data_IF_536580263415
#
_entry.id   IF_536580263415
#
_cell.length_a   1.000
_cell.length_b   1.000
_cell.length_c   1.000
_cell.angle_alpha   90.00
_cell.angle_beta   90.00
_cell.angle_gamma   90.00
#
_symmetry.space_group_name_H-M   'P 1'
#
loop_
_entity.id
_entity.type
_entity.pdbx_description
1 polymer ?
#
# COMPACT_ATOMS: atom_id res chain seq x y z
N UNK A 1 30.23 -39.95 -8.36
CA UNK A 1 29.44 -39.10 -7.60
C UNK A 1 27.96 -38.88 -7.71
N UNK A 2 27.07 -39.35 -7.15
CA UNK A 2 25.80 -39.31 -7.34
C UNK A 2 24.74 -38.21 -7.33
N UNK A 3 24.39 -37.91 -8.67
CA UNK A 3 23.50 -36.70 -9.19
C UNK A 3 22.05 -37.02 -8.52
N UNK A 4 21.31 -36.58 -8.33
CA UNK A 4 19.95 -36.23 -7.35
C UNK A 4 19.11 -36.18 -8.41
N UNK A 5 18.87 -36.31 -9.48
CA UNK A 5 17.41 -35.86 -10.47
C UNK A 5 16.35 -36.75 -9.46
N UNK A 6 15.23 -35.58 -9.15
CA UNK A 6 14.03 -35.86 -8.61
C UNK A 6 13.05 -35.53 -9.20
N UNK A 7 12.45 -36.40 -10.17
CA UNK A 7 11.61 -36.28 -10.70
C UNK A 7 10.03 -35.38 -10.64
N UNK A 8 9.86 -34.34 -11.34
CA UNK A 8 8.29 -34.28 -10.97
C UNK A 8 7.10 -34.73 -11.44
N UNK A 9 6.36 -35.12 -10.33
CA UNK A 9 5.08 -35.77 -10.54
C UNK A 9 3.85 -34.51 -10.35
N UNK A 10 3.20 -34.50 -12.14
CA UNK A 10 2.06 -34.12 -12.01
C UNK A 10 0.68 -34.76 -11.40
N UNK A 11 -0.23 -34.35 -10.46
CA UNK A 11 -1.98 -35.06 -10.36
C UNK A 11 -2.13 -33.64 -10.02
N UNK A 12 -2.99 -33.32 -11.41
CA UNK A 12 -4.06 -32.33 -10.94
C UNK A 12 -5.81 -32.31 -11.78
N UNK A 13 -5.59 -33.43 -10.92
CA UNK A 13 -7.76 -33.49 -11.17
C UNK A 13 -8.23 -32.44 -10.41
N UNK A 14 -8.96 -31.45 -10.63
CA UNK A 14 -9.46 -30.70 -9.91
C UNK A 14 -11.12 -31.13 -11.06
N UNK A 15 -12.33 -31.54 -10.52
CA UNK A 15 -13.28 -31.68 -11.15
C UNK A 15 -14.09 -30.18 -11.50
N UNK A 16 -14.33 -30.31 -12.78
CA UNK A 16 -15.28 -29.04 -12.69
C UNK A 16 -16.46 -29.14 -12.30
N UNK A 17 -16.68 -28.15 -10.82
CA UNK A 17 -17.93 -28.32 -10.45
C UNK A 17 -18.54 -26.47 -10.61
N UNK A 18 -19.41 -26.47 -11.40
CA UNK A 18 -19.83 -25.24 -12.27
C UNK A 18 -20.52 -24.33 -10.74
N UNK A 19 -19.64 -22.68 -11.09
CA UNK A 19 -19.78 -21.81 -10.96
C UNK A 19 -21.51 -20.96 -11.27
N UNK A 20 -22.48 -20.75 -10.85
CA UNK A 20 -23.52 -20.30 -11.31
C UNK A 20 -22.74 -18.21 -10.77
N UNK A 21 -22.53 -17.82 -11.73
CA UNK A 21 -22.42 -16.04 -12.07
C UNK A 21 -23.48 -15.58 -11.64
N UNK A 22 -24.07 -15.41 -10.42
CA UNK A 22 -24.83 -14.35 -10.04
C UNK A 22 -23.98 -12.88 -10.11
N UNK A 23 -24.28 -12.30 -11.27
CA UNK A 23 -23.76 -10.90 -11.79
C UNK A 23 -24.30 -10.28 -10.45
N UNK A 24 -23.52 -9.69 -9.33
CA UNK A 24 -22.99 -8.49 -8.76
C UNK A 24 -22.59 -7.25 -9.79
N UNK A 25 -23.65 -6.38 -9.78
CA UNK A 25 -23.32 -5.38 -10.43
C UNK A 25 -22.19 -4.57 -9.52
N UNK A 26 -20.77 -4.27 -9.77
CA UNK A 26 -19.80 -3.17 -9.01
C UNK A 26 -20.71 -1.69 -9.37
N UNK A 27 -21.17 -1.27 -7.95
CA UNK A 27 -21.38 -0.14 -7.73
C UNK A 27 -19.98 1.07 -7.76
N UNK A 28 -20.44 2.24 -8.36
CA UNK A 28 -19.26 3.27 -8.43
C UNK A 28 -18.57 3.28 -7.03
N UNK A 29 -17.17 2.56 -7.32
CA UNK A 29 -16.55 2.23 -5.73
C UNK A 29 -15.51 4.03 -5.43
N UNK A 30 -16.50 4.54 -4.53
CA UNK A 30 -16.43 5.58 -3.93
C UNK A 30 -14.52 5.76 -3.53
N UNK A 31 -14.47 6.60 -3.91
CA UNK A 31 -12.95 7.46 -3.29
C UNK A 31 -12.51 6.64 -2.18
N UNK A 32 -12.01 6.05 -1.47
CA UNK A 32 -11.56 5.70 -0.49
C UNK A 32 -10.63 6.77 0.49
N UNK A 33 -11.75 7.27 1.28
CA UNK A 33 -11.03 8.45 2.01
C UNK A 33 -10.32 8.09 3.07
N UNK A 34 -9.02 8.04 2.73
CA UNK A 34 -8.05 7.37 3.46
C UNK A 34 -7.65 8.72 4.73
N UNK A 35 -8.67 8.77 5.67
CA UNK A 35 -8.65 9.46 6.86
C UNK A 35 -7.00 9.12 7.57
N UNK A 36 -6.24 8.87 6.85
CA UNK A 36 -4.78 8.81 7.47
C UNK A 36 -5.41 10.22 8.69
N UNK A 37 -5.49 10.07 9.56
CA UNK A 37 -5.37 11.37 10.72
C UNK A 37 -4.01 11.26 10.78
N UNK A 38 -3.60 12.49 10.33
CA UNK A 38 -2.65 13.10 10.39
C UNK A 38 -1.83 13.06 11.80
N UNK A 39 -1.14 11.79 12.29
CA UNK A 39 -0.36 11.99 13.26
C UNK A 39 1.10 12.52 13.27
N UNK A 40 1.00 13.84 13.21
CA UNK A 40 1.93 14.92 13.15
C UNK A 40 2.35 15.22 14.06
N UNK A 41 3.68 15.82 14.23
CA UNK A 41 3.98 16.37 15.28
C UNK A 41 3.35 17.99 16.23
N UNK A 42 2.50 17.93 14.83
CA UNK A 42 1.49 19.09 15.18
C UNK A 42 0.00 18.83 15.86
N UNK A 43 -0.37 17.69 14.91
CA UNK A 43 -1.43 17.13 15.33
C UNK A 43 -1.02 16.62 17.10
N UNK A 44 -0.29 16.50 17.88
CA UNK A 44 -0.01 15.60 19.08
C UNK A 44 -0.13 16.95 19.52
N UNK A 45 1.09 18.08 19.71
CA UNK A 45 1.24 19.45 20.04
C UNK A 45 -0.50 19.98 20.68
N UNK A 46 -1.70 19.76 19.34
CA UNK A 46 -2.48 20.19 19.52
C UNK A 46 -3.44 19.70 21.03
N UNK A 47 -2.84 18.25 20.98
CA UNK A 47 -3.70 17.61 21.78
C UNK A 47 -3.49 17.60 23.11
N UNK A 48 -1.92 18.55 23.50
CA UNK A 48 -1.81 18.59 25.29
C UNK A 48 -1.58 19.87 25.79
N UNK A 49 -2.58 20.49 25.57
CA UNK A 49 -3.41 21.10 25.89
C UNK A 49 -2.47 22.57 26.38
N UNK A 50 -1.10 23.05 25.54
CA UNK A 50 -0.29 23.81 25.60
C UNK A 50 -0.36 25.13 26.47
N UNK A 51 0.14 25.72 26.93
CA UNK A 51 -0.07 27.35 27.34
C UNK A 51 0.64 27.92 26.00
N UNK A 52 0.19 29.07 25.76
CA UNK A 52 0.52 30.41 25.21
C UNK A 52 2.21 30.28 25.02
N UNK A 53 2.78 30.27 26.31
CA UNK A 53 4.56 29.88 26.66
C UNK A 53 5.08 28.94 26.40
N UNK A 54 4.23 27.75 26.57
CA UNK A 54 4.74 26.47 26.04
C UNK A 54 4.83 26.12 24.51
N UNK A 55 3.84 26.72 24.26
CA UNK A 55 3.09 27.03 22.40
C UNK A 55 4.89 27.55 21.87
N UNK A 56 4.82 28.68 22.48
CA UNK A 56 6.21 29.85 22.36
C UNK A 56 7.35 28.78 22.19
N UNK A 57 7.60 28.18 22.90
CA UNK A 57 8.72 27.36 23.29
C UNK A 57 9.25 26.30 22.43
N UNK A 58 8.18 25.59 22.26
CA UNK A 58 7.42 24.37 21.26
C UNK A 58 7.94 24.80 19.78
N UNK A 59 7.47 25.45 19.36
CA UNK A 59 7.25 25.95 17.74
C UNK A 59 8.57 25.98 17.06
N UNK A 60 10.16 26.91 17.79
CA UNK A 60 11.19 25.87 17.22
C UNK A 60 11.28 24.77 16.82
N UNK A 61 11.17 23.76 18.00
CA UNK A 61 11.24 22.01 18.02
C UNK A 61 10.70 21.68 16.69
N UNK A 62 9.43 22.13 16.60
CA UNK A 62 8.34 21.59 15.25
C UNK A 62 8.97 22.14 14.15
N UNK A 63 9.45 23.42 14.36
CA UNK A 63 9.76 24.17 12.70
C UNK A 63 11.24 23.24 12.67
N UNK A 64 11.96 22.77 13.37
CA UNK A 64 13.13 22.09 12.82
C UNK A 64 13.23 20.53 12.72
N UNK A 65 11.81 20.23 12.86
CA UNK A 65 11.82 18.43 12.70
C UNK A 65 10.79 18.22 11.35
N UNK A 66 10.15 19.50 10.82
CA UNK A 66 9.23 19.59 10.10
C UNK A 66 10.26 19.03 8.33
N UNK A 67 11.33 19.92 8.43
CA UNK A 67 12.43 19.44 7.07
C UNK A 67 12.64 17.80 7.31
N UNK A 68 13.27 17.60 8.37
CA UNK A 68 13.59 15.71 8.48
C UNK A 68 12.25 14.88 7.95
N UNK A 69 11.32 15.48 8.94
CA UNK A 69 9.97 14.37 8.41
C UNK A 69 9.51 14.46 7.51
N UNK A 70 9.82 15.77 6.45
CA UNK A 70 9.46 15.70 4.86
C UNK A 70 10.43 14.84 4.42
N UNK A 71 11.46 14.74 4.36
CA UNK A 71 12.80 13.94 3.60
C UNK A 71 12.49 12.61 3.84
N UNK A 72 12.49 12.27 4.87
CA UNK A 72 11.82 10.56 5.56
C UNK A 72 10.90 10.28 5.05
N UNK A 73 9.32 11.03 4.69
CA UNK A 73 8.20 10.69 3.71
C UNK A 73 8.96 10.67 2.18
N UNK A 74 9.12 11.55 1.92
CA UNK A 74 9.56 11.74 0.42
C UNK A 74 10.20 10.11 -0.17
N UNK A 75 11.95 9.79 0.93
CA UNK A 75 12.37 8.51 0.44
C UNK A 75 11.65 7.34 0.88
N UNK A 76 10.77 7.75 2.28
CA UNK A 76 10.10 6.56 1.96
C UNK A 76 8.84 6.14 1.29
N UNK A 77 8.39 7.11 0.87
CA UNK A 77 7.52 7.04 -0.46
C UNK A 77 8.32 6.43 -1.81
N UNK A 78 9.25 6.84 -1.99
CA UNK A 78 9.96 6.49 -3.16
C UNK A 78 10.21 4.93 -2.99
N UNK A 79 10.82 4.65 -2.05
CA UNK A 79 10.94 3.13 -1.29
C UNK A 79 9.68 2.35 -1.63
N UNK A 80 8.47 3.11 -1.05
CA UNK A 80 7.06 1.93 -1.01
C UNK A 80 6.97 1.83 -2.64
N UNK A 81 6.81 3.12 -3.45
CA UNK A 81 6.54 3.16 -5.00
C UNK A 81 7.41 2.06 -5.87
N UNK A 82 9.05 1.69 -5.32
CA UNK A 82 9.49 1.29 -5.81
C UNK A 82 9.22 -0.52 -5.63
N UNK A 83 9.19 -0.61 -4.34
CA UNK A 83 8.37 -1.98 -4.12
C UNK A 83 7.07 -2.55 -4.58
N UNK A 84 6.45 -1.41 -4.73
CA UNK A 84 4.68 -1.58 -5.12
C UNK A 84 5.20 -2.10 -6.61
N UNK A 85 5.92 -1.22 -7.15
CA UNK A 85 5.89 -1.37 -8.98
C UNK A 85 6.86 -2.94 -9.33
N UNK A 86 7.33 -3.16 -8.52
CA UNK A 86 7.93 -4.73 -8.89
C UNK A 86 7.36 -5.34 -8.02
N UNK A 87 6.42 -5.68 -7.42
CA UNK A 87 5.54 -6.46 -6.63
C UNK A 87 4.68 -6.75 -7.81
N UNK A 88 4.34 -5.74 -8.45
CA UNK A 88 2.89 -5.46 -9.20
C UNK A 88 3.56 -6.55 -10.57
N UNK A 89 4.48 -5.99 -10.92
CA UNK A 89 5.38 -6.26 -12.45
C UNK A 89 5.33 -7.34 -12.44
N UNK A 90 5.70 -8.40 -11.12
CA UNK A 90 5.63 -9.63 -11.05
C UNK A 90 4.18 -10.51 -10.85
N UNK A 91 2.91 -10.00 -9.97
CA UNK A 91 1.58 -10.12 -10.50
C UNK A 91 0.94 -10.17 -11.57
N UNK A 92 1.83 -9.03 -12.18
CA UNK A 92 0.84 -8.90 -13.71
C UNK A 92 0.55 -10.10 -14.63
N UNK A 93 1.65 -10.84 -14.39
CA UNK A 93 1.70 -12.17 -15.55
C UNK A 93 0.66 -13.28 -15.60
N UNK A 94 0.57 -13.11 -13.74
CA UNK A 94 -0.26 -14.39 -13.27
C UNK A 94 -2.03 -13.80 -13.50
N UNK A 95 -2.40 -12.67 -13.84
CA UNK A 95 -3.41 -11.99 -14.11
C UNK A 95 -4.17 -12.01 -15.47
N UNK A 96 -5.64 -12.25 -15.86
CA UNK A 96 -6.30 -12.23 -17.17
C UNK A 96 -6.07 -10.70 -17.32
N UNK A 97 -6.80 -11.35 -18.81
CA UNK A 97 -6.78 -9.61 -19.33
C UNK A 97 -7.54 -8.75 -18.82
N UNK A 98 -8.52 -9.11 -18.17
CA UNK A 98 -9.60 -8.06 -17.25
C UNK A 98 -9.35 -7.83 -16.23
N UNK A 99 -8.53 -8.20 -15.44
CA UNK A 99 -7.84 -8.07 -14.00
C UNK A 99 -6.61 -7.20 -14.87
N UNK A 100 -5.56 -7.29 -15.58
CA UNK A 100 -5.03 -6.53 -16.12
C UNK A 100 -5.34 -4.92 -16.46
N UNK A 101 -6.42 -4.76 -16.82
CA UNK A 101 -7.50 -3.83 -17.71
C UNK A 101 -7.52 -3.01 -16.14
N UNK A 102 -8.09 -3.70 -15.16
CA UNK A 102 -8.01 -3.39 -14.16
C UNK A 102 -7.44 -2.63 -13.12
N UNK A 103 -5.65 -3.22 -13.55
CA UNK A 103 -4.60 -2.88 -12.60
C UNK A 103 -4.19 -1.39 -13.45
N UNK A 104 -4.08 -1.60 -14.97
CA UNK A 104 -3.61 -0.05 -15.69
C UNK A 104 -4.45 1.11 -15.19
N UNK A 105 -6.24 0.77 -14.73
CA UNK A 105 -6.55 2.01 -14.43
C UNK A 105 -6.08 2.52 -12.87
N UNK A 106 -5.36 1.41 -11.89
CA UNK A 106 -5.32 2.18 -10.74
C UNK A 106 -3.71 2.81 -10.83
N UNK A 107 -2.78 2.31 -11.35
CA UNK A 107 -1.39 2.30 -12.08
C UNK A 107 -1.73 4.33 -12.37
#
# INVERSE_FOLDING_TARGET
>A
MKRNVLALTAAGAIALGGFVVVQAQPGPGGAGHRHGHAFGLKGITEKLDLTAEQQAKVQPILDQAKPQIATIHQEAMQKMHTVMNNTLSQIRPLLNADQQSKLDAIE
#
